data_IF_317996845097
#
_entry.id   IF_317996845097
#
_cell.length_a   1.000
_cell.length_b   1.000
_cell.length_c   1.000
_cell.angle_alpha   90.00
_cell.angle_beta   90.00
_cell.angle_gamma   90.00
#
_symmetry.space_group_name_H-M   'P 1'
#
loop_
_entity.id
_entity.type
_entity.pdbx_description
1 polymer ?
#
# COMPACT_ATOMS: atom_id res chain seq x y z
N UNK A 1 -21.70 -17.34 14.02
CA UNK A 1 -20.17 -17.01 14.68
C UNK A 1 -20.00 -15.91 13.31
N UNK A 2 -19.46 -14.53 13.27
CA UNK A 2 -19.54 -13.59 12.55
C UNK A 2 -18.34 -13.73 12.00
N UNK A 3 -17.31 -14.10 11.17
CA UNK A 3 -16.08 -14.09 10.32
C UNK A 3 -15.60 -12.84 10.64
N UNK A 4 -14.59 -12.82 11.63
CA UNK A 4 -13.92 -11.46 11.62
C UNK A 4 -13.17 -11.07 10.16
N UNK A 5 -13.82 -9.90 9.53
CA UNK A 5 -13.26 -9.15 8.39
C UNK A 5 -11.59 -9.38 8.80
N UNK A 6 -10.65 -8.80 7.44
CA UNK A 6 -9.64 -8.64 7.49
C UNK A 6 -8.93 -7.48 7.91
N UNK A 7 -8.27 -7.56 8.85
CA UNK A 7 -7.84 -6.45 9.44
C UNK A 7 -6.73 -5.40 8.32
N UNK A 8 -6.34 -5.66 7.45
CA UNK A 8 -5.79 -5.18 6.42
C UNK A 8 -5.86 -5.25 5.88
N UNK A 9 -5.83 -4.38 4.47
CA UNK A 9 -5.45 -4.78 3.16
C UNK A 9 -4.77 -3.57 2.33
N UNK A 10 -4.43 -4.38 1.12
CA UNK A 10 -2.91 -3.36 0.32
C UNK A 10 -3.83 -2.25 -0.03
N UNK A 11 -2.83 -1.23 -0.28
CA UNK A 11 -3.23 -0.17 -1.69
C UNK A 11 -1.70 0.10 -1.98
N UNK A 12 -2.13 1.51 -2.88
CA UNK A 12 -1.52 1.37 -4.67
C UNK A 12 -0.01 1.78 -3.75
N UNK A 13 0.06 1.71 -2.92
CA UNK A 13 1.36 2.60 -2.66
C UNK A 13 2.70 1.70 -2.64
N UNK A 14 3.92 2.44 -2.96
CA UNK A 14 4.82 1.08 -3.47
C UNK A 14 5.98 2.40 -3.04
N UNK A 15 6.93 0.93 -2.56
CA UNK A 15 8.74 1.72 -2.52
C UNK A 15 9.22 1.59 -3.87
N UNK A 16 10.49 2.06 -4.15
CA UNK A 16 11.52 1.59 -4.88
C UNK A 16 13.02 0.41 -3.92
N UNK A 17 12.98 -0.80 -4.95
CA UNK A 17 13.81 -2.06 -3.99
C UNK A 17 14.95 -1.64 -3.53
N UNK A 18 15.50 -0.77 -3.86
CA UNK A 18 16.55 0.60 -3.56
C UNK A 18 16.90 1.43 -2.61
N UNK A 19 15.31 1.66 -1.97
CA UNK A 19 15.25 2.89 -1.82
C UNK A 19 13.90 3.11 -1.00
N UNK A 20 13.75 2.79 0.20
CA UNK A 20 12.42 2.51 0.74
C UNK A 20 11.42 3.88 1.04
N UNK A 21 12.47 5.07 0.86
CA UNK A 21 12.11 5.99 0.93
C UNK A 21 11.58 6.86 -0.12
N UNK A 22 11.63 6.38 -1.40
CA UNK A 22 11.32 6.79 -2.49
C UNK A 22 9.77 5.96 -2.62
N UNK A 23 8.82 6.79 -2.61
CA UNK A 23 7.48 6.35 -2.37
C UNK A 23 6.63 6.90 -3.39
N UNK A 24 5.82 5.98 -4.29
CA UNK A 24 5.30 6.24 -5.72
C UNK A 24 4.15 5.65 -5.21
N UNK A 25 2.81 6.19 -5.97
CA UNK A 25 1.32 5.61 -6.27
C UNK A 25 1.46 5.02 -7.63
N UNK A 26 0.63 3.84 -7.89
CA UNK A 26 0.84 2.61 -8.99
C UNK A 26 0.39 3.67 -9.90
N UNK A 27 -0.53 4.02 -9.64
CA UNK A 27 -1.60 5.44 -10.39
C UNK A 27 -1.49 6.17 -11.29
N UNK A 28 0.63 6.54 -10.68
CA UNK A 28 0.92 7.84 -10.79
C UNK A 28 0.78 9.18 -10.21
N UNK A 29 -0.24 8.75 -9.79
CA UNK A 29 -0.75 10.27 -9.09
C UNK A 29 0.50 10.76 -8.25
N UNK A 30 0.26 12.18 -7.53
CA UNK A 30 1.42 12.47 -6.59
C UNK A 30 1.46 12.42 -5.29
N UNK A 31 2.46 11.54 -4.50
CA UNK A 31 2.85 11.51 -3.25
C UNK A 31 2.71 12.35 -2.54
N UNK A 32 1.64 12.82 -1.87
CA UNK A 32 1.70 13.88 -1.06
C UNK A 32 0.72 14.20 0.09
N UNK A 33 0.38 12.79 0.43
CA UNK A 33 -0.34 12.65 1.72
C UNK A 33 0.14 11.29 2.64
N UNK A 34 0.32 11.38 3.84
CA UNK A 34 0.90 9.90 4.27
C UNK A 34 -0.17 10.27 5.43
N UNK A 35 -0.47 8.85 5.97
CA UNK A 35 -1.54 8.47 7.07
C UNK A 35 -0.56 6.80 7.82
N UNK A 36 0.90 7.23 8.09
CA UNK A 36 1.48 6.53 8.72
C UNK A 36 1.06 5.95 10.21
N UNK A 37 0.99 4.50 10.24
CA UNK A 37 0.90 4.18 11.91
C UNK A 37 2.08 4.89 12.32
N UNK A 38 1.88 5.15 13.94
CA UNK A 38 3.02 5.31 14.41
C UNK A 38 4.81 4.71 14.64
N UNK A 39 5.33 5.34 13.88
CA UNK A 39 6.68 4.51 14.03
C UNK A 39 7.19 3.77 12.80
N UNK A 40 5.98 3.83 11.92
CA UNK A 40 6.32 3.69 10.01
C UNK A 40 6.42 4.74 9.60
N UNK A 41 7.03 4.45 8.31
CA UNK A 41 7.61 3.49 8.20
C UNK A 41 8.64 2.78 8.37
N UNK A 42 8.69 1.60 9.01
CA UNK A 42 10.06 1.45 9.66
C UNK A 42 11.25 1.33 8.77
N UNK A 43 12.41 1.91 9.19
CA UNK A 43 13.91 1.93 8.40
C UNK A 43 14.71 0.89 7.97
N UNK A 44 13.60 0.00 8.30
CA UNK A 44 14.78 -2.01 7.74
C UNK A 44 15.15 -1.65 6.50
N UNK A 45 16.12 -1.69 6.28
CA UNK A 45 16.90 -1.86 5.07
C UNK A 45 16.20 -3.28 4.24
N UNK A 46 15.09 -3.63 4.65
CA UNK A 46 14.35 -5.19 4.26
C UNK A 46 13.60 -4.59 2.93
N UNK A 47 14.97 -4.87 1.63
CA UNK A 47 14.06 -5.09 0.39
C UNK A 47 12.68 -5.22 -0.13
N UNK A 48 12.59 -6.42 1.01
CA UNK A 48 10.89 -6.97 0.99
C UNK A 48 9.52 -6.24 1.13
N UNK A 49 10.15 -4.86 2.00
CA UNK A 49 9.30 -4.16 2.51
C UNK A 49 8.38 -3.01 1.15
N UNK A 50 8.14 -3.29 -0.07
CA UNK A 50 8.05 -2.52 -0.39
C UNK A 50 6.69 -2.20 -1.42
N UNK A 51 5.32 -2.87 -0.70
CA UNK A 51 4.35 -2.75 -0.56
C UNK A 51 3.84 -1.84 0.59
N UNK A 52 2.43 -1.44 0.74
CA UNK A 52 1.92 -0.61 2.04
C UNK A 52 0.45 -1.51 2.32
N UNK A 53 0.06 -1.91 3.35
CA UNK A 53 -0.97 -2.27 3.67
C UNK A 53 -1.81 -0.70 4.29
N UNK A 54 -3.06 -1.05 4.59
CA UNK A 54 -3.81 -0.23 5.65
C UNK A 54 -4.87 -0.84 6.34
N UNK A 55 -4.68 -0.42 7.77
CA UNK A 55 -5.42 -0.83 8.90
C UNK A 55 -7.06 -0.56 8.05
N UNK A 56 -8.19 -0.96 7.85
CA UNK A 56 -9.57 -1.20 8.02
C UNK A 56 -10.18 -0.68 9.16
N UNK A 57 -9.38 -0.64 10.79
CA UNK A 57 -9.75 0.33 11.99
C UNK A 57 -10.02 1.92 11.79
N UNK A 58 -8.64 2.15 11.45
CA UNK A 58 -8.67 3.43 11.86
C UNK A 58 -7.51 4.35 10.25
N UNK A 59 -7.62 3.38 9.31
CA UNK A 59 -7.17 3.97 8.23
C UNK A 59 -5.56 4.13 8.10
N UNK A 60 -4.85 3.73 9.30
CA UNK A 60 -3.18 4.12 9.18
C UNK A 60 -2.20 3.02 8.70
N UNK A 61 -1.38 3.54 8.21
CA UNK A 61 -0.23 2.46 7.20
C UNK A 61 0.65 1.89 7.86
N UNK A 62 1.13 1.15 6.86
CA UNK A 62 2.20 -0.20 7.49
C UNK A 62 2.59 -0.38 6.34
N UNK A 63 4.47 0.08 6.05
CA UNK A 63 5.32 -1.17 5.08
C UNK A 63 4.94 -2.55 5.58
N UNK A 64 5.21 -3.48 4.08
CA UNK A 64 5.12 -5.29 4.88
C UNK A 64 5.81 -5.65 3.78
N UNK A 65 5.82 -6.83 3.25
CA UNK A 65 6.14 -7.91 1.92
C UNK A 65 5.14 -7.41 1.11
N UNK A 66 5.25 -7.96 -0.17
CA UNK A 66 4.38 -8.10 -0.77
C UNK A 66 4.25 -9.03 -0.85
N UNK A 67 3.95 -9.85 -0.14
CA UNK A 67 3.81 -11.65 0.21
C UNK A 67 2.62 -11.58 0.88
N UNK A 68 2.52 -10.46 1.61
CA UNK A 68 1.42 -9.87 3.24
C UNK A 68 1.74 -10.29 4.16
N UNK A 69 2.86 -10.95 4.48
CA UNK A 69 3.64 -11.15 6.38
C UNK A 69 3.55 -9.78 6.96
N UNK A 70 1.99 -9.08 7.51
CA UNK A 70 2.13 -8.33 8.30
C UNK A 70 2.09 -8.73 9.75
N UNK A 71 3.02 -8.72 10.58
CA UNK A 71 2.87 -8.70 12.13
C UNK A 71 1.99 -9.95 12.63
N UNK A 72 1.17 -10.70 12.34
CA UNK A 72 0.45 -11.88 12.61
C UNK A 72 -1.25 -11.44 12.04
N UNK A 73 -0.97 -10.59 11.30
CA UNK A 73 -2.32 -10.17 10.64
C UNK A 73 -2.65 -10.78 9.55
N UNK A 74 -4.43 -11.00 9.46
CA UNK A 74 -4.78 -11.16 7.82
C UNK A 74 -4.60 -10.06 7.05
N UNK A 75 -4.46 -9.98 5.36
CA UNK A 75 -4.19 -9.01 4.64
C UNK A 75 -5.67 -9.91 3.81
N UNK A 76 -6.75 -9.22 3.69
CA UNK A 76 -7.85 -9.52 3.34
C UNK A 76 -7.93 -9.29 1.75
N UNK A 77 -6.61 -9.07 0.98
CA UNK A 77 -6.75 -8.22 -0.46
C UNK A 77 -6.15 -6.84 -0.68
N UNK A 78 -6.55 -6.16 -1.53
CA UNK A 78 -6.52 -5.16 -1.73
C UNK A 78 -7.65 -4.41 -2.50
N UNK A 79 -7.92 -2.41 -2.33
CA UNK A 79 -8.47 -1.66 -2.52
C UNK A 79 -8.12 -0.82 -4.31
N UNK A 80 -8.73 -1.47 -5.03
CA UNK A 80 -8.45 -0.51 -6.71
C UNK A 80 -9.38 0.88 -6.50
N UNK A 81 -8.56 1.24 -7.28
CA UNK A 81 -9.08 2.81 -7.66
C UNK A 81 -9.44 2.47 -9.01
N UNK A 82 -11.04 3.05 -9.24
CA UNK A 82 -11.62 2.94 -10.62
C UNK A 82 -11.47 4.55 -11.16
N UNK A 83 -11.76 4.14 -12.42
CA UNK A 83 -11.00 5.58 -13.28
C UNK A 83 -12.68 5.62 -13.89
N UNK A 84 -13.01 6.91 -14.55
CA UNK A 84 -14.51 6.93 -15.04
C UNK A 84 -14.10 6.30 -16.61
N UNK A 85 -14.75 5.60 -17.16
CA UNK A 85 -14.23 5.26 -18.78
C UNK A 85 -13.98 6.42 -19.85
N UNK A 86 -13.68 6.71 -19.44
CA UNK A 86 -13.29 8.66 -20.28
C UNK A 86 -12.20 8.93 -20.30
N UNK A 87 -11.22 8.42 -18.98
CA UNK A 87 -9.90 8.81 -18.36
C UNK A 87 -8.54 8.09 -19.39
N UNK A 88 -8.92 6.87 -19.81
CA UNK A 88 -8.12 5.73 -20.47
C UNK A 88 -7.32 6.82 -21.52
N UNK A 89 -7.29 7.77 -21.94
CA UNK A 89 -6.63 8.83 -22.77
C UNK A 89 -5.70 9.09 -21.95
N UNK A 90 -4.85 8.24 -21.36
CA UNK A 90 -3.30 9.00 -21.15
C UNK A 90 -2.17 7.65 -20.92
N UNK A 91 -2.01 6.51 -21.01
CA UNK A 91 -1.13 5.74 -21.08
C UNK A 91 0.09 6.63 -22.15
N UNK A 92 0.86 6.99 -21.78
CA UNK A 92 2.16 7.15 -22.18
C UNK A 92 2.86 5.51 -22.93
N UNK A 93 2.21 5.53 -24.19
CA UNK A 93 3.43 4.38 -24.31
C UNK A 93 4.77 4.15 -24.16
N UNK A 94 5.13 3.56 -23.72
CA UNK A 94 7.08 3.33 -23.99
C UNK A 94 7.00 1.88 -24.86
#
# INVERSE_FOLDING_TARGET
>A
MTRAGPSYVFIGLRSKEDNVAMRYWVDGSTFNYMNWMEGKPTNQNDRASSCVIMSVKDGTWLDTTCQGHAEGAIVGGGICQSFPAQSRIKAPQR
#
